data_IF_797397265193
#
_entry.id   IF_797397265193
#
_cell.length_a   1.000
_cell.length_b   1.000
_cell.length_c   1.000
_cell.angle_alpha   90.00
_cell.angle_beta   90.00
_cell.angle_gamma   90.00
#
_symmetry.space_group_name_H-M   'P 1'
#
loop_
_entity.id
_entity.type
_entity.pdbx_description
1 polymer ?
#
# COMPACT_ATOMS: atom_id res chain seq x y z
N UNK A 1 -43.47 -47.18 4.18
CA UNK A 1 -42.51 -46.14 3.50
C UNK A 1 -43.19 -44.95 3.50
N UNK A 2 -43.38 -44.22 4.62
CA UNK A 2 -44.37 -42.97 4.35
C UNK A 2 -43.20 -41.35 4.24
N UNK A 3 -43.35 -41.28 2.82
CA UNK A 3 -42.39 -40.12 2.01
C UNK A 3 -43.02 -38.98 3.21
N UNK A 4 -42.23 -38.36 4.47
CA UNK A 4 -42.35 -37.31 4.86
C UNK A 4 -42.06 -36.03 4.07
N UNK A 5 -43.01 -35.36 3.27
CA UNK A 5 -42.83 -34.74 2.60
C UNK A 5 -42.56 -33.13 3.28
N UNK A 6 -41.28 -32.73 3.40
CA UNK A 6 -40.54 -31.56 3.88
C UNK A 6 -41.08 -30.20 3.45
N UNK A 7 -41.69 -29.72 4.14
CA UNK A 7 -42.08 -28.41 3.86
C UNK A 7 -41.01 -27.70 3.62
N UNK A 8 -39.77 -27.20 2.43
CA UNK A 8 -38.80 -26.02 2.78
C UNK A 8 -40.13 -24.62 2.82
N UNK A 9 -39.32 -24.46 3.99
CA UNK A 9 -39.64 -23.10 4.44
C UNK A 9 -38.96 -21.99 3.61
N UNK A 10 -39.78 -21.43 2.90
CA UNK A 10 -39.24 -20.05 2.34
C UNK A 10 -38.15 -19.19 3.24
N UNK A 11 -36.75 -19.07 3.09
CA UNK A 11 -36.13 -18.30 3.80
C UNK A 11 -36.81 -17.10 3.12
N UNK A 12 -37.13 -15.95 4.03
CA UNK A 12 -37.77 -14.89 3.95
C UNK A 12 -36.70 -13.90 2.94
N UNK A 13 -37.13 -13.86 1.63
CA UNK A 13 -35.96 -12.58 1.28
C UNK A 13 -35.89 -11.22 2.31
N UNK A 14 -35.08 -10.92 2.90
CA UNK A 14 -35.08 -9.97 3.95
C UNK A 14 -35.29 -8.61 2.40
N UNK A 15 -35.68 -7.62 3.09
CA UNK A 15 -36.16 -6.65 2.13
C UNK A 15 -34.56 -5.65 1.71
N UNK A 16 -33.95 -5.79 0.39
CA UNK A 16 -33.53 -5.40 0.25
C UNK A 16 -33.46 -3.51 0.30
N UNK A 17 -32.10 -3.36 1.14
CA UNK A 17 -32.14 -1.88 1.84
C UNK A 17 -32.04 -1.35 0.42
N UNK A 18 -33.12 0.23 0.23
CA UNK A 18 -33.15 0.94 -0.92
C UNK A 18 -32.18 2.03 -0.51
N UNK A 19 -30.96 1.69 -1.69
CA UNK A 19 -29.93 2.99 -2.05
C UNK A 19 -30.58 4.24 -2.22
N UNK A 20 -30.29 5.40 -1.41
CA UNK A 20 -30.28 6.68 -1.72
C UNK A 20 -29.45 7.66 -2.31
N UNK A 21 -29.61 7.86 -3.59
CA UNK A 21 -28.55 8.88 -4.18
C UNK A 21 -28.12 9.90 -3.02
N UNK A 22 -27.01 10.56 -3.41
CA UNK A 22 -26.16 11.75 -2.72
C UNK A 22 -25.24 12.16 -4.08
N UNK A 23 -25.35 13.31 -3.58
CA UNK A 23 -24.62 14.18 -4.58
C UNK A 23 -23.32 15.33 -3.75
N UNK A 24 -21.95 15.05 -4.58
CA UNK A 24 -21.09 15.55 -4.08
C UNK A 24 -20.08 16.20 -5.26
N UNK A 25 -19.53 17.60 -5.18
CA UNK A 25 -18.78 18.06 -6.13
C UNK A 25 -17.45 17.82 -5.67
N UNK A 26 -16.75 18.02 -7.29
CA UNK A 26 -15.21 17.67 -7.05
C UNK A 26 -14.45 18.71 -7.91
N UNK A 27 -13.91 19.15 -7.79
CA UNK A 27 -12.74 19.48 -9.22
C UNK A 27 -12.32 19.30 -10.05
N UNK A 28 -12.23 19.16 -11.25
CA UNK A 28 -11.66 18.37 -12.53
C UNK A 28 -10.06 17.62 -12.01
N UNK A 29 -9.67 18.03 -11.65
CA UNK A 29 -8.18 17.54 -11.31
C UNK A 29 -8.28 16.44 -10.31
N UNK A 30 -9.71 16.99 -9.43
CA UNK A 30 -9.78 15.82 -8.40
C UNK A 30 -10.36 14.43 -8.87
N UNK A 31 -11.44 14.69 -9.47
CA UNK A 31 -11.86 13.58 -10.48
C UNK A 31 -11.40 12.66 -11.57
N UNK A 32 -10.50 13.64 -12.14
CA UNK A 32 -9.10 12.79 -13.44
C UNK A 32 -8.41 12.02 -12.29
N UNK A 33 -7.79 12.42 -11.21
CA UNK A 33 -7.07 11.73 -9.99
C UNK A 33 -8.03 10.45 -9.94
N UNK A 34 -9.41 10.45 -9.44
CA UNK A 34 -10.17 9.59 -8.78
C UNK A 34 -10.77 8.39 -10.34
N UNK A 35 -10.68 8.94 -11.33
CA UNK A 35 -10.70 8.01 -12.55
C UNK A 35 -9.14 7.51 -12.42
N UNK A 36 -8.42 8.04 -12.88
CA UNK A 36 -6.86 7.08 -13.16
C UNK A 36 -6.92 6.43 -11.95
N UNK A 37 -7.08 6.42 -10.59
CA UNK A 37 -7.10 5.46 -9.29
C UNK A 37 -8.19 4.20 -9.68
N UNK A 38 -9.41 4.47 -9.86
CA UNK A 38 -10.34 3.97 -10.03
C UNK A 38 -10.27 2.65 -11.59
N UNK A 39 -9.17 3.23 -12.25
CA UNK A 39 -9.01 2.25 -13.49
C UNK A 39 -8.02 1.43 -12.86
N UNK A 40 -7.32 1.68 -12.16
CA UNK A 40 -5.92 0.50 -11.56
C UNK A 40 -6.67 -0.54 -10.64
N UNK A 41 -7.96 0.10 -10.03
CA UNK A 41 -9.17 -0.78 -9.34
C UNK A 41 -9.51 -1.56 -9.91
N UNK A 42 -9.70 -1.55 -11.47
CA UNK A 42 -10.67 -2.37 -12.34
C UNK A 42 -12.27 -1.94 -11.90
N UNK A 43 -12.29 -0.82 -11.58
CA UNK A 43 -13.69 -0.32 -11.08
C UNK A 43 -14.22 1.43 -11.77
N UNK A 44 -15.55 0.78 -11.67
CA UNK A 44 -16.09 2.37 -12.54
C UNK A 44 -15.93 3.51 -11.28
N UNK A 45 -15.65 5.04 -11.80
CA UNK A 45 -15.21 5.63 -10.54
C UNK A 45 -16.10 5.99 -9.45
N UNK A 46 -17.47 6.45 -9.57
CA UNK A 46 -18.73 5.73 -8.82
C UNK A 46 -17.79 4.78 -8.12
N UNK A 47 -18.17 3.53 -8.67
CA UNK A 47 -17.62 2.32 -7.40
C UNK A 47 -16.58 2.47 -6.80
N UNK A 48 -15.53 3.14 -7.36
CA UNK A 48 -14.04 3.25 -6.49
C UNK A 48 -14.41 4.13 -5.07
N UNK A 49 -14.93 5.30 -5.68
CA UNK A 49 -15.24 6.48 -4.26
C UNK A 49 -15.99 5.65 -3.25
N UNK A 50 -17.17 4.97 -3.61
CA UNK A 50 -17.51 4.24 -2.62
C UNK A 50 -16.94 3.16 -1.79
N UNK A 51 -16.33 2.15 -2.60
CA UNK A 51 -15.06 1.57 -2.00
C UNK A 51 -14.36 2.16 -1.06
N UNK A 52 -13.73 2.79 -1.47
CA UNK A 52 -12.60 4.15 -0.81
C UNK A 52 -13.60 4.65 0.29
N UNK A 53 -14.11 5.09 0.20
CA UNK A 53 -15.11 5.96 1.43
C UNK A 53 -15.36 5.03 2.43
N UNK A 54 -15.85 3.54 1.93
CA UNK A 54 -16.05 2.14 3.06
C UNK A 54 -14.58 2.57 3.92
N UNK A 55 -13.69 2.26 3.10
CA UNK A 55 -12.76 1.61 2.89
C UNK A 55 -11.73 2.48 4.57
N UNK A 56 -12.28 3.47 3.86
CA UNK A 56 -11.59 5.13 5.28
C UNK A 56 -12.55 4.87 6.41
N UNK A 57 -13.74 4.59 6.46
CA UNK A 57 -14.48 4.12 7.43
C UNK A 57 -14.11 2.92 8.16
N UNK A 58 -13.54 1.98 7.39
CA UNK A 58 -13.07 0.43 8.24
C UNK A 58 -11.56 0.70 8.69
N UNK A 59 -10.96 1.39 8.19
CA UNK A 59 -9.70 1.45 8.21
C UNK A 59 -9.12 2.81 9.77
N UNK A 60 -10.13 3.45 9.86
CA UNK A 60 -10.57 4.80 10.67
C UNK A 60 -9.12 5.24 10.52
N UNK A 61 -9.56 6.53 11.46
CA UNK A 61 -8.55 7.72 11.20
C UNK A 61 -6.80 7.10 12.38
N UNK A 62 -7.11 5.87 12.58
CA UNK A 62 -5.92 5.11 13.36
C UNK A 62 -4.92 4.44 12.98
N UNK A 63 -5.03 4.30 11.90
CA UNK A 63 -4.68 2.80 11.19
C UNK A 63 -3.10 2.88 11.13
N UNK A 64 -2.47 4.65 10.50
CA UNK A 64 -1.05 4.66 10.31
C UNK A 64 -0.68 4.66 12.45
N UNK A 65 -1.38 5.01 13.41
CA UNK A 65 -1.14 4.80 14.45
C UNK A 65 -0.99 3.45 15.20
N UNK A 66 -2.04 2.77 14.38
CA UNK A 66 -1.72 1.19 14.75
C UNK A 66 -0.63 0.58 14.13
N UNK A 67 -0.28 0.94 12.88
CA UNK A 67 1.39 0.63 12.12
C UNK A 67 2.17 0.85 12.50
N UNK A 68 2.33 2.18 13.56
CA UNK A 68 3.39 2.59 13.89
C UNK A 68 4.40 1.80 14.71
N UNK A 69 3.83 1.01 15.85
CA UNK A 69 4.89 0.30 16.28
C UNK A 69 5.63 -0.64 15.91
N UNK A 70 4.42 -1.50 14.79
CA UNK A 70 5.16 -2.39 14.01
C UNK A 70 6.10 -1.66 13.17
N UNK A 71 5.67 -1.23 12.40
CA UNK A 71 7.14 0.22 12.00
C UNK A 71 8.61 0.47 12.46
N UNK A 72 7.97 0.83 13.70
CA UNK A 72 9.41 1.10 14.58
C UNK A 72 10.56 -0.10 15.03
N UNK A 73 9.26 -0.97 15.12
CA UNK A 73 9.89 -2.29 15.33
C UNK A 73 11.15 -3.14 14.32
N UNK A 74 10.65 -3.57 13.35
CA UNK A 74 10.37 -3.99 11.99
C UNK A 74 11.88 -3.10 11.58
N UNK A 75 12.03 -1.42 11.15
CA UNK A 75 12.89 -0.96 10.88
C UNK A 75 14.19 -0.96 12.30
N UNK A 76 13.95 -0.93 13.42
CA UNK A 76 14.85 -0.98 14.34
C UNK A 76 15.53 -2.87 14.41
N UNK A 77 15.09 -3.48 14.25
CA UNK A 77 15.44 -5.32 13.68
C UNK A 77 16.17 -4.86 12.60
N UNK A 78 15.83 -4.76 11.45
CA UNK A 78 16.58 -4.08 10.18
C UNK A 78 17.88 -3.69 10.25
N UNK A 79 18.12 -2.01 11.05
CA UNK A 79 18.97 -1.50 11.28
C UNK A 79 20.10 -2.52 11.90
N UNK A 80 19.84 -3.40 13.10
CA UNK A 80 20.62 -3.80 13.81
C UNK A 80 21.12 -5.05 13.06
N UNK A 81 20.40 -5.72 12.22
CA UNK A 81 20.70 -6.71 11.42
C UNK A 81 21.96 -5.67 10.45
N UNK A 82 21.29 -5.12 9.16
CA UNK A 82 22.28 -4.51 8.45
C UNK A 82 23.64 -3.95 9.06
N UNK A 83 23.53 -3.44 10.19
CA UNK A 83 24.63 -3.20 11.10
C UNK A 83 25.44 -4.24 11.64
N UNK A 84 25.10 -5.41 11.83
CA UNK A 84 25.91 -6.59 12.34
C UNK A 84 26.40 -6.78 10.97
N UNK A 85 25.95 -7.31 10.18
CA UNK A 85 26.28 -7.20 8.64
C UNK A 85 26.99 -6.60 8.34
N UNK A 86 27.48 -5.14 7.97
CA UNK A 86 28.38 -4.75 8.06
C UNK A 86 29.71 -5.06 8.92
N UNK A 87 29.41 -4.93 9.60
CA UNK A 87 30.88 -5.62 11.28
C UNK A 87 31.24 -6.53 10.51
N UNK A 88 30.52 -7.72 10.30
CA UNK A 88 30.66 -9.31 10.15
C UNK A 88 31.50 -8.75 8.68
N UNK A 89 31.24 -8.48 7.67
CA UNK A 89 32.08 -8.35 6.89
C UNK A 89 33.41 -7.61 6.58
N UNK A 90 33.11 -6.14 7.51
CA UNK A 90 34.65 -5.50 7.84
C UNK A 90 35.17 -6.53 8.06
N UNK A 91 35.26 -7.06 9.16
CA UNK A 91 36.02 -8.13 10.22
C UNK A 91 36.62 -9.21 9.57
N UNK A 92 36.03 -10.08 8.75
CA UNK A 92 35.81 -10.52 7.03
C UNK A 92 37.19 -10.06 6.18
N UNK A 93 37.14 -8.61 6.05
CA UNK A 93 38.15 -8.12 5.21
C UNK A 93 37.58 -7.85 3.75
N UNK A 94 36.15 -7.97 3.81
CA UNK A 94 35.32 -7.86 2.55
C UNK A 94 34.80 -6.54 2.12
N UNK A 95 35.64 -5.48 2.71
CA UNK A 95 35.32 -4.13 2.51
C UNK A 95 34.93 -3.80 1.03
N UNK A 96 35.00 -4.42 -0.28
CA UNK A 96 34.80 -4.41 -1.30
C UNK A 96 33.96 -4.32 -1.88
N UNK A 97 33.01 -5.80 -1.21
CA UNK A 97 31.77 -6.18 -1.70
C UNK A 97 30.66 -5.05 -0.34
N UNK A 98 31.24 -4.79 0.48
CA UNK A 98 30.43 -4.06 1.02
C UNK A 98 30.04 -2.39 0.44
N UNK A 99 30.98 -2.18 0.11
CA UNK A 99 31.30 -0.72 -1.16
C UNK A 99 30.05 -1.14 -2.24
N UNK A 100 29.98 -1.94 -2.64
CA UNK A 100 29.49 -2.45 -3.86
C UNK A 100 27.76 -2.37 -3.40
N UNK A 101 27.40 -2.86 -2.52
CA UNK A 101 25.92 -3.18 -1.91
C UNK A 101 25.71 -2.07 -1.70
N UNK A 102 26.47 -1.08 -0.83
CA UNK A 102 25.91 0.26 -0.46
C UNK A 102 25.73 1.35 -1.61
N UNK A 103 26.24 0.72 -2.46
CA UNK A 103 26.49 1.76 -3.57
C UNK A 103 25.24 1.17 -4.52
N UNK A 104 24.89 0.06 -4.74
CA UNK A 104 23.32 -0.28 -5.44
C UNK A 104 22.51 0.10 -4.31
N UNK A 105 22.59 -0.16 -3.23
CA UNK A 105 21.12 0.55 -2.32
C UNK A 105 21.23 1.85 -2.77
N UNK A 106 22.57 2.86 -2.59
CA UNK A 106 22.19 3.84 -3.26
C UNK A 106 21.15 4.77 -4.27
N UNK A 107 21.64 4.02 -5.28
CA UNK A 107 21.44 4.00 -6.64
C UNK A 107 19.98 3.60 -6.84
N UNK A 108 19.51 2.79 -6.31
CA UNK A 108 17.93 2.42 -5.78
C UNK A 108 17.43 3.41 -5.19
N UNK A 109 17.67 4.13 -4.19
CA UNK A 109 16.91 5.00 -3.22
C UNK A 109 17.12 6.15 -4.33
N UNK A 110 18.03 6.20 -5.15
CA UNK A 110 17.94 7.97 -5.89
C UNK A 110 17.23 7.72 -7.00
N UNK A 111 16.82 6.47 -7.87
CA UNK A 111 15.85 5.67 -8.83
C UNK A 111 14.32 6.66 -8.55
N UNK A 112 14.37 5.81 -6.90
CA UNK A 112 12.77 5.69 -5.91
C UNK A 112 12.27 7.20 -5.91
N UNK A 113 13.12 7.74 -5.49
CA UNK A 113 13.59 9.19 -5.03
C UNK A 113 13.15 9.85 -5.90
N UNK A 114 13.43 9.80 -7.64
CA UNK A 114 13.56 10.67 -8.41
C UNK A 114 14.55 11.71 -8.68
N UNK A 115 15.90 11.24 -7.74
CA UNK A 115 16.89 12.19 -8.18
C UNK A 115 18.06 11.24 -9.28
N UNK A 116 18.19 12.23 -10.35
CA UNK A 116 19.10 12.19 -10.93
C UNK A 116 19.98 11.72 -10.51
N UNK A 117 21.20 10.66 -11.17
CA UNK A 117 22.31 10.74 -10.55
C UNK A 117 23.39 12.19 -11.55
N UNK A 118 23.96 12.77 -10.74
CA UNK A 118 24.35 13.76 -10.85
C UNK A 118 25.64 13.63 -11.87
N UNK A 119 25.51 14.13 -13.43
CA UNK A 119 26.46 14.21 -14.22
C UNK A 119 27.78 14.80 -13.44
N UNK A 120 28.85 13.69 -13.52
CA UNK A 120 29.98 14.04 -13.43
C UNK A 120 30.97 15.22 -13.78
N UNK A 121 30.64 16.70 -13.43
CA UNK A 121 31.09 17.88 -14.06
C UNK A 121 32.49 17.70 -14.87
N UNK A 122 32.45 17.63 -15.86
CA UNK A 122 33.02 17.69 -16.90
C UNK A 122 34.14 18.94 -16.85
N UNK A 123 34.95 19.78 -15.80
CA UNK A 123 35.69 20.69 -16.04
C UNK A 123 36.96 20.04 -16.02
N UNK A 124 37.91 20.02 -16.76
CA UNK A 124 38.64 20.47 -16.89
C UNK A 124 39.67 21.52 -17.62
#
# INVERSE_FOLDING_TARGET
MDNETREAEAIGAGKAEKRRPRSIRFHDAEWERIEACAEKHSLAAAEFVRFAALSAVEAGPDTAARLAPLIETTFRAAHIMVTKMRTDMLDEDRGDELDELVAGARAQQDRLLGREPAEPDGRN
#
